data_IF_220187754152
#
_entry.id   IF_220187754152
#
_cell.length_a   1.000
_cell.length_b   1.000
_cell.length_c   1.000
_cell.angle_alpha   90.00
_cell.angle_beta   90.00
_cell.angle_gamma   90.00
#
_symmetry.space_group_name_H-M   'P 1'
#
loop_
_entity.id
_entity.type
_entity.pdbx_description
1 polymer ?
#
# COMPACT_ATOMS: atom_id res chain seq x y z
N UNK A 1 34.64 9.88 -11.81
CA UNK A 1 33.46 11.00 -11.95
C UNK A 1 32.92 10.35 -13.26
N UNK A 2 31.83 9.43 -13.02
CA UNK A 2 31.05 8.47 -14.38
C UNK A 2 29.68 9.68 -14.77
N UNK A 3 29.73 9.26 -16.21
CA UNK A 3 28.77 10.95 -16.46
C UNK A 3 27.81 9.95 -17.08
N UNK A 4 26.38 10.40 -17.20
CA UNK A 4 25.01 9.53 -18.17
C UNK A 4 23.99 10.61 -18.10
N UNK A 5 23.40 10.10 -19.23
CA UNK A 5 22.41 11.18 -19.53
C UNK A 5 21.28 10.87 -18.30
N UNK A 6 21.05 10.16 -17.79
CA UNK A 6 19.89 9.92 -16.85
C UNK A 6 20.33 9.42 -15.40
N UNK A 7 20.40 9.48 -14.15
CA UNK A 7 20.77 8.91 -13.24
C UNK A 7 19.81 8.52 -12.73
N UNK A 8 19.59 7.35 -12.10
CA UNK A 8 18.22 6.81 -11.20
C UNK A 8 18.58 6.21 -9.91
N UNK A 9 18.19 6.95 -9.17
CA UNK A 9 18.37 6.16 -7.38
C UNK A 9 17.41 5.33 -6.68
N UNK A 10 17.21 4.09 -6.94
CA UNK A 10 16.62 2.72 -6.25
C UNK A 10 16.32 2.22 -7.85
N UNK A 11 16.32 0.76 -7.62
CA UNK A 11 16.52 -0.15 -8.58
C UNK A 11 15.38 -0.93 -8.07
N UNK A 12 14.44 0.06 -7.58
CA UNK A 12 12.66 -0.89 -7.26
C UNK A 12 11.46 -0.73 -8.33
N UNK A 13 10.57 -1.04 -8.06
CA UNK A 13 9.63 -1.10 -9.03
C UNK A 13 9.54 0.48 -10.46
N UNK A 14 9.45 1.66 -9.76
CA UNK A 14 9.59 2.59 -10.50
C UNK A 14 10.69 2.93 -10.80
N UNK A 15 11.63 2.55 -10.66
CA UNK A 15 12.92 2.85 -11.13
C UNK A 15 13.64 1.80 -12.14
N UNK A 16 13.12 0.76 -11.88
CA UNK A 16 13.69 -0.28 -13.55
C UNK A 16 12.52 0.04 -14.57
N UNK A 17 11.21 0.80 -14.19
CA UNK A 17 10.21 1.13 -14.93
C UNK A 17 10.87 2.36 -15.46
N UNK A 18 11.13 3.39 -15.46
CA UNK A 18 11.88 4.62 -15.71
C UNK A 18 13.27 4.13 -16.51
N UNK A 19 13.61 3.13 -15.70
CA UNK A 19 15.20 2.95 -16.85
C UNK A 19 14.78 2.29 -17.83
N UNK A 20 13.71 1.34 -18.37
CA UNK A 20 13.29 0.50 -19.45
C UNK A 20 12.91 1.77 -20.24
N UNK A 21 12.21 2.71 -20.02
CA UNK A 21 11.75 3.97 -21.11
C UNK A 21 12.48 4.71 -21.15
N UNK A 22 13.97 4.71 -20.35
CA UNK A 22 14.41 6.03 -20.90
C UNK A 22 15.69 5.39 -21.59
N UNK A 23 15.74 4.14 -21.28
CA UNK A 23 16.62 3.10 -22.74
C UNK A 23 16.03 2.93 -23.69
N UNK A 24 14.65 3.15 -23.90
CA UNK A 24 14.17 2.77 -25.29
C UNK A 24 13.88 4.40 -26.23
N UNK A 25 14.35 5.57 -25.10
CA UNK A 25 14.71 6.69 -25.86
C UNK A 25 16.55 6.96 -26.56
N UNK A 26 16.87 5.86 -26.14
CA UNK A 26 18.41 5.95 -26.73
C UNK A 26 19.12 6.65 -25.34
N UNK A 27 18.61 6.76 -24.19
CA UNK A 27 19.75 7.15 -23.24
C UNK A 27 20.57 6.75 -22.19
N UNK A 28 21.75 6.97 -22.26
CA UNK A 28 22.68 6.15 -21.31
C UNK A 28 22.16 6.25 -19.92
N UNK A 29 21.94 5.14 -19.45
CA UNK A 29 21.19 5.12 -18.04
C UNK A 29 21.83 4.62 -16.90
N UNK A 30 21.71 5.16 -15.78
CA UNK A 30 22.84 4.46 -14.74
C UNK A 30 21.72 4.22 -13.82
N UNK A 31 21.24 3.19 -12.59
CA UNK A 31 20.43 3.16 -11.70
C UNK A 31 21.47 2.41 -10.89
N UNK A 32 21.11 3.15 -9.48
CA UNK A 32 22.26 3.25 -8.27
C UNK A 32 21.31 2.74 -7.54
N UNK A 33 21.55 1.74 -6.54
CA UNK A 33 20.86 0.80 -5.38
C UNK A 33 22.03 0.57 -4.45
N UNK A 34 21.12 0.63 -2.85
CA UNK A 34 22.15 0.21 -1.48
C UNK A 34 21.75 -1.36 -1.76
N UNK A 35 21.05 -2.05 -2.18
CA UNK A 35 20.67 -3.32 -2.03
C UNK A 35 21.63 -4.05 -2.91
N UNK A 36 22.07 -5.20 -2.26
CA UNK A 36 22.19 -6.47 -3.05
C UNK A 36 21.72 -6.59 -4.63
N UNK A 37 20.68 -7.10 -4.67
CA UNK A 37 19.80 -7.22 -5.75
C UNK A 37 18.62 -6.03 -6.12
N UNK A 38 18.18 -5.97 -7.30
CA UNK A 38 17.38 -4.99 -7.99
C UNK A 38 16.05 -5.62 -7.07
N UNK A 39 14.64 -4.69 -7.61
CA UNK A 39 12.93 -4.84 -6.93
C UNK A 39 12.96 -5.65 -6.03
N UNK A 40 14.20 -6.32 -4.82
CA UNK A 40 13.78 -6.92 -3.47
C UNK A 40 12.17 -6.41 -2.86
N UNK A 41 11.58 -5.61 -2.92
CA UNK A 41 10.05 -4.91 -2.77
C UNK A 41 8.89 -5.63 -3.19
N UNK A 42 9.80 -5.92 -4.14
CA UNK A 42 8.28 -6.24 -5.50
C UNK A 42 8.57 -8.05 -5.34
N UNK A 43 10.04 -8.95 -4.99
CA UNK A 43 10.27 -9.72 -4.94
C UNK A 43 9.08 -10.70 -3.81
N UNK A 44 8.93 -9.74 -2.63
CA UNK A 44 8.38 -10.23 -1.56
C UNK A 44 6.80 -9.76 -1.39
N UNK A 45 6.41 -8.98 -2.32
CA UNK A 45 4.76 -8.33 -2.63
C UNK A 45 3.91 -9.28 -2.85
N UNK A 46 2.98 -9.07 -2.30
CA UNK A 46 1.93 -10.31 -2.65
C UNK A 46 2.06 -11.30 -2.21
N UNK A 47 2.54 -12.00 -1.02
CA UNK A 47 2.99 -12.89 -0.52
C UNK A 47 4.02 -13.80 -1.12
N UNK A 48 4.93 -13.03 -2.15
CA UNK A 48 6.24 -13.53 -3.04
C UNK A 48 5.15 -13.92 -4.26
N UNK A 49 4.07 -13.54 -4.08
CA UNK A 49 3.11 -13.85 -6.18
C UNK A 49 3.21 -12.57 -6.39
N UNK A 50 3.70 -11.23 -5.97
CA UNK A 50 3.55 -9.51 -6.63
C UNK A 50 1.75 -9.62 -6.98
N UNK A 51 1.49 -8.97 -6.20
CA UNK A 51 0.11 -8.37 -6.70
C UNK A 51 0.19 -6.82 -7.79
N UNK A 52 0.57 -7.27 -9.06
CA UNK A 52 1.81 -6.48 -10.13
C UNK A 52 0.06 -5.25 -10.53
N UNK A 53 -1.07 -5.60 -10.38
CA UNK A 53 -1.92 -4.46 -10.69
C UNK A 53 -3.52 -4.88 -10.65
N UNK A 54 -4.18 -3.90 -10.61
CA UNK A 54 -5.40 -3.93 -10.18
C UNK A 54 -6.91 -3.64 -11.29
N UNK A 55 -7.19 -4.05 -11.21
CA UNK A 55 -8.42 -3.60 -12.61
C UNK A 55 -9.35 -2.13 -12.22
N UNK A 56 -9.57 -2.34 -11.02
CA UNK A 56 -10.19 -0.81 -10.33
C UNK A 56 -9.74 0.58 -10.14
N UNK A 57 -8.24 0.73 -11.03
CA UNK A 57 -7.88 1.89 -10.55
C UNK A 57 -8.14 2.64 -10.92
N UNK A 58 -8.13 4.12 -10.19
CA UNK A 58 -8.92 5.20 -10.21
C UNK A 58 -8.31 6.34 -9.10
N UNK A 59 -7.93 7.65 -9.20
CA UNK A 59 -8.04 8.12 -8.30
C UNK A 59 -8.61 8.11 -7.08
N UNK A 60 -9.58 7.65 -6.81
CA UNK A 60 -10.27 7.23 -5.30
C UNK A 60 -9.94 5.95 -4.55
N UNK A 61 -8.73 5.09 -5.72
CA UNK A 61 -7.84 4.58 -4.94
C UNK A 61 -6.94 4.92 -3.91
N UNK A 62 -6.36 5.92 -4.32
CA UNK A 62 -4.92 6.38 -3.78
C UNK A 62 -5.24 7.48 -3.14
N UNK A 63 -4.21 7.91 -1.94
CA UNK A 63 -4.35 8.78 -0.67
C UNK A 63 -3.32 9.75 -0.39
N UNK A 64 -3.48 10.91 -0.26
CA UNK A 64 -2.83 11.78 -0.24
C UNK A 64 -3.17 13.18 -0.03
N UNK A 65 -2.27 14.33 0.02
CA UNK A 65 -2.51 16.00 -0.03
C UNK A 65 -3.41 15.99 -1.21
N UNK A 66 -2.73 15.11 -2.14
CA UNK A 66 -3.32 15.67 -3.51
C UNK A 66 -3.76 14.45 -4.08
N UNK A 67 -4.65 13.55 -3.80
CA UNK A 67 -5.30 12.31 -4.41
C UNK A 67 -5.36 12.25 -6.33
N UNK A 68 -5.74 13.66 -5.96
CA UNK A 68 -5.82 13.86 -7.95
C UNK A 68 -4.66 13.29 -8.66
N UNK A 69 -3.52 14.09 -7.94
CA UNK A 69 -1.79 14.40 -9.07
C UNK A 69 -1.68 13.15 -9.64
N UNK A 70 -2.46 11.57 -9.45
CA UNK A 70 -1.91 10.67 -10.14
C UNK A 70 -2.63 10.53 -11.08
N UNK A 71 -3.94 11.00 -11.46
CA UNK A 71 -4.71 11.64 -12.60
C UNK A 71 -4.28 10.85 -13.87
N UNK A 72 -3.26 11.95 -14.53
CA UNK A 72 -2.52 12.02 -15.92
C UNK A 72 -1.40 10.70 -15.90
N UNK A 73 -0.91 10.13 -15.15
CA UNK A 73 0.18 8.84 -15.33
C UNK A 73 -1.00 7.69 -15.26
N UNK A 74 -2.03 7.34 -14.44
CA UNK A 74 -2.81 6.39 -14.59
C UNK A 74 -3.45 6.55 -16.05
N UNK A 75 -4.19 7.61 -16.31
CA UNK A 75 -4.45 7.44 -17.49
C UNK A 75 -3.71 7.29 -19.05
N UNK A 76 -2.42 7.28 -18.41
CA UNK A 76 -1.35 6.99 -19.58
C UNK A 76 -0.89 5.34 -19.22
N UNK A 77 -0.60 4.81 -18.22
CA UNK A 77 -0.36 3.40 -17.81
C UNK A 77 -1.59 2.75 -17.09
N UNK A 78 -2.22 1.67 -18.17
CA UNK A 78 -3.78 1.35 -17.30
C UNK A 78 -3.41 0.20 -17.03
N UNK A 79 -4.10 -0.57 -16.45
CA UNK A 79 -3.87 -2.17 -16.10
C UNK A 79 -4.19 -3.30 -16.83
N UNK A 80 -4.78 -2.71 -18.57
CA UNK A 80 -4.80 -3.14 -19.31
C UNK A 80 -3.47 -3.36 -19.88
N UNK A 81 -2.38 -1.66 -19.97
CA UNK A 81 -1.30 -1.76 -20.47
C UNK A 81 0.39 -2.96 -19.62
N UNK A 82 -0.51 -3.40 -18.18
CA UNK A 82 0.70 -3.75 -17.44
C UNK A 82 -0.09 -5.31 -17.74
N UNK A 83 -0.59 -5.56 -17.99
CA UNK A 83 -1.64 -7.18 -18.22
C UNK A 83 -1.19 -7.83 -19.31
N UNK A 84 -1.06 -6.54 -20.86
CA UNK A 84 -0.42 -6.86 -21.99
C UNK A 84 1.55 -6.90 -21.99
N UNK A 85 2.31 -6.16 -21.11
CA UNK A 85 3.59 -6.30 -20.49
C UNK A 85 3.81 -7.77 -19.99
N UNK A 86 3.14 -8.11 -18.82
CA UNK A 86 3.30 -9.43 -18.48
C UNK A 86 2.65 -10.54 -19.22
N UNK A 87 2.04 -10.42 -20.33
CA UNK A 87 1.66 -11.41 -21.23
C UNK A 87 3.26 -11.59 -22.79
N UNK A 88 3.44 -10.29 -22.68
CA UNK A 88 4.80 -10.14 -23.54
C UNK A 88 5.91 -10.93 -23.03
N UNK A 89 5.63 -10.81 -21.76
CA UNK A 89 6.89 -11.52 -20.77
C UNK A 89 6.99 -12.76 -20.89
N UNK A 90 5.61 -13.75 -21.65
CA UNK A 90 4.98 -15.02 -21.10
C UNK A 90 4.79 -14.99 -19.68
N UNK A 91 4.64 -14.46 -18.94
CA UNK A 91 4.20 -14.36 -17.39
C UNK A 91 3.02 -14.85 -17.39
N UNK A 92 2.88 -16.09 -16.24
CA UNK A 92 1.38 -16.33 -16.00
C UNK A 92 0.99 -15.73 -15.18
N UNK A 93 -0.77 -15.38 -14.93
CA UNK A 93 -1.36 -14.42 -13.86
C UNK A 93 -2.54 -15.35 -13.81
N UNK A 94 -3.10 -14.82 -12.47
CA UNK A 94 -3.82 -15.64 -11.78
C UNK A 94 -5.28 -13.81 -11.49
N UNK A 95 -6.37 -13.88 -11.29
CA UNK A 95 -6.97 -13.13 -10.12
C UNK A 95 -7.77 -13.93 -9.04
N UNK A 96 -7.15 -13.65 -7.69
CA UNK A 96 -7.32 -13.86 -6.49
C UNK A 96 -8.51 -13.48 -6.19
N UNK A 97 -8.89 -12.19 -5.98
CA UNK A 97 -10.16 -11.40 -5.93
C UNK A 97 -10.54 -10.24 -6.94
N UNK A 98 -11.61 -9.96 -6.83
CA UNK A 98 -12.10 -9.21 -7.66
C UNK A 98 -11.07 -8.28 -7.87
N UNK A 99 -10.65 -7.87 -9.32
CA UNK A 99 -9.51 -6.66 -9.71
C UNK A 99 -7.97 -7.33 -9.68
N UNK A 100 -7.96 -7.91 -8.41
CA UNK A 100 -6.09 -7.96 -7.81
C UNK A 100 -5.96 -9.32 -8.61
N UNK A 101 -4.70 -9.14 -9.50
CA UNK A 101 -3.77 -9.97 -10.49
C UNK A 101 -2.47 -10.30 -9.78
N UNK A 102 -1.86 -11.40 -9.65
CA UNK A 102 -1.00 -11.85 -9.41
C UNK A 102 -0.17 -12.67 -10.30
N UNK A 103 1.22 -12.35 -10.23
CA UNK A 103 1.80 -13.79 -10.42
C UNK A 103 1.69 -14.89 -10.27
N UNK A 104 1.23 -15.89 -11.40
CA UNK A 104 1.13 -17.28 -10.84
C UNK A 104 2.19 -18.07 -10.33
N UNK A 105 3.32 -17.58 -11.30
CA UNK A 105 4.60 -18.89 -10.68
C UNK A 105 6.05 -18.27 -9.84
N UNK A 106 5.03 -16.71 -9.00
CA UNK A 106 6.07 -15.84 -8.16
C UNK A 106 6.49 -14.42 -8.10
N UNK A 107 7.15 -13.95 -7.56
CA UNK A 107 7.21 -12.64 -8.07
C UNK A 107 8.25 -12.67 -9.08
N UNK A 108 8.81 -13.47 -8.64
CA UNK A 108 10.42 -13.48 -9.29
C UNK A 108 10.46 -13.48 -10.88
N UNK A 109 9.37 -13.91 -11.36
CA UNK A 109 9.34 -13.63 -12.39
C UNK A 109 9.33 -12.55 -13.53
N UNK A 110 8.37 -11.31 -12.31
CA UNK A 110 8.65 -10.26 -12.52
C UNK A 110 9.52 -9.10 -12.39
N UNK A 111 10.34 -9.91 -11.34
CA UNK A 111 11.86 -8.98 -10.93
C UNK A 111 12.56 -9.59 -12.43
N UNK A 112 12.28 -10.80 -12.68
CA UNK A 112 13.34 -10.62 -14.16
C UNK A 112 13.21 -10.26 -15.50
N UNK A 113 11.24 -10.23 -15.29
CA UNK A 113 11.06 -8.98 -16.16
C UNK A 113 11.31 -7.57 -16.65
N UNK A 114 11.71 -7.28 -15.78
CA UNK A 114 12.04 -5.78 -15.00
C UNK A 114 13.55 -5.49 -15.47
N UNK A 115 14.11 -6.59 -15.25
CA UNK A 115 15.37 -6.41 -14.94
C UNK A 115 15.74 -6.54 -16.60
N UNK A 116 15.29 -7.55 -17.54
CA UNK A 116 15.60 -7.77 -18.27
C UNK A 116 15.30 -6.94 -19.59
N UNK A 117 14.05 -6.30 -19.28
CA UNK A 117 13.87 -4.87 -20.13
C UNK A 117 14.71 -3.81 -19.88
N UNK A 118 15.07 -3.52 -18.56
CA UNK A 118 16.13 -2.74 -18.00
C UNK A 118 17.84 -2.94 -18.42
N UNK A 119 17.70 -4.18 -19.24
CA UNK A 119 19.61 -4.81 -19.64
C UNK A 119 20.08 -3.67 -19.78
N UNK A 120 19.92 -2.58 -20.37
CA UNK A 120 20.71 -1.48 -21.09
C UNK A 120 21.50 -0.41 -20.64
N UNK A 121 21.06 -0.72 -19.16
CA UNK A 121 21.26 0.72 -17.82
C UNK A 121 22.53 -0.15 -17.70
N UNK A 122 23.69 0.45 -17.47
CA UNK A 122 24.53 0.29 -16.32
C UNK A 122 23.98 -0.18 -14.73
N UNK A 123 24.13 -0.99 -14.13
CA UNK A 123 23.84 -1.46 -12.56
C UNK A 123 24.68 -0.78 -11.43
N UNK A 124 24.83 0.23 -10.74
CA UNK A 124 25.60 -0.26 -9.52
C UNK A 124 24.57 -0.44 -8.01
N UNK A 125 24.80 -1.59 -8.49
CA UNK A 125 24.26 -2.14 -6.70
C UNK A 125 25.52 -2.09 -5.73
N UNK A 126 24.90 -2.45 -4.49
CA UNK A 126 25.62 -2.31 -3.22
C UNK A 126 26.07 -0.67 -2.92
N UNK A 127 25.56 0.15 -3.44
CA UNK A 127 25.56 1.62 -3.88
C UNK A 127 24.93 2.49 -3.16
N UNK A 128 25.55 3.33 -2.20
CA UNK A 128 24.30 4.00 -1.83
C UNK A 128 24.74 5.23 -2.02
N UNK A 129 23.78 6.44 -2.16
CA UNK A 129 23.60 7.37 -2.04
C UNK A 129 23.92 8.02 -1.02
N UNK A 130 24.81 9.33 -0.62
CA UNK A 130 24.66 10.06 0.41
C UNK A 130 24.35 11.59 0.10
N UNK A 131 24.27 12.01 -0.82
CA UNK A 131 23.86 13.33 -0.78
C UNK A 131 24.07 13.42 -2.58
N UNK A 132 22.98 14.76 -3.14
CA UNK A 132 23.14 14.93 -4.90
C UNK A 132 22.84 16.37 -4.63
N UNK A 133 23.98 17.14 -5.16
CA UNK A 133 24.13 18.52 -5.25
C UNK A 133 23.79 19.07 -6.88
N UNK A 134 23.66 20.38 -7.25
CA UNK A 134 23.66 20.73 -8.50
C UNK A 134 24.63 21.71 -8.12
N UNK A 135 25.57 21.59 -9.61
CA UNK A 135 27.09 22.64 -9.86
C UNK A 135 27.06 22.54 -11.50
N UNK A 136 27.79 23.17 -11.70
CA UNK A 136 27.87 23.21 -13.25
C UNK A 136 26.95 22.75 -14.35
N UNK A 137 25.77 23.30 -14.10
CA UNK A 137 24.50 22.57 -15.25
C UNK A 137 24.22 21.37 -15.26
N UNK A 138 24.70 20.86 -13.39
CA UNK A 138 24.69 19.52 -14.06
C UNK A 138 24.36 19.12 -12.14
N UNK A 139 23.73 17.82 -12.23
CA UNK A 139 23.18 16.79 -10.93
C UNK A 139 24.89 16.11 -10.32
N UNK A 140 25.44 16.24 -9.68
CA UNK A 140 26.13 15.36 -8.88
C UNK A 140 25.53 14.52 -7.54
N UNK A 141 25.77 13.15 -8.26
CA UNK A 141 25.37 12.26 -7.16
C UNK A 141 26.70 11.49 -6.47
N UNK A 142 26.50 11.76 -5.20
CA UNK A 142 27.74 11.71 -4.03
C UNK A 142 27.35 10.15 -3.56
N UNK A 143 28.19 9.43 -4.08
CA UNK A 143 28.16 7.68 -2.86
C UNK A 143 29.33 6.99 -2.71
N UNK A 144 29.19 5.82 -1.62
CA UNK A 144 30.36 5.42 -1.12
C UNK A 144 30.88 4.70 -2.48
N UNK A 145 30.90 5.07 -3.39
CA UNK A 145 31.43 4.03 -4.59
C UNK A 145 32.11 5.36 -5.20
N UNK A 146 32.35 6.35 -5.03
CA UNK A 146 32.53 7.17 -6.38
C UNK A 146 31.18 8.40 -6.33
N UNK A 147 31.90 9.27 -7.20
CA UNK A 147 30.69 10.16 -7.63
C UNK A 147 30.22 10.10 -9.15
N UNK A 148 28.67 9.93 -9.95
CA UNK A 148 28.30 10.32 -10.89
C UNK A 148 28.04 11.27 -11.15
N UNK A 149 27.30 12.07 -12.62
CA UNK A 149 27.34 13.28 -12.93
C UNK A 149 26.42 13.04 -14.22
N UNK A 150 25.14 13.59 -14.23
CA UNK A 150 23.96 13.66 -15.14
C UNK A 150 23.05 15.09 -15.13
N UNK A 151 22.67 15.47 -16.22
CA UNK A 151 21.74 16.63 -16.61
C UNK A 151 20.35 16.03 -16.05
N UNK A 152 20.00 14.78 -16.15
CA UNK A 152 18.92 14.75 -15.12
C UNK A 152 19.11 13.42 -14.40
N UNK A 153 18.28 13.63 -12.80
CA UNK A 153 18.23 12.59 -11.77
C UNK A 153 16.79 12.41 -11.75
N UNK A 154 16.15 11.10 -11.21
CA UNK A 154 14.92 10.35 -11.22
C UNK A 154 14.99 9.29 -10.02
N UNK A 155 14.81 10.46 -8.81
CA UNK A 155 14.25 9.57 -7.47
C UNK A 155 13.36 8.61 -7.13
N UNK A 156 13.71 7.52 -6.70
CA UNK A 156 12.76 5.93 -7.09
C UNK A 156 13.19 5.09 -5.93
N UNK A 157 13.35 5.89 -4.76
CA UNK A 157 14.07 5.27 -3.78
C UNK A 157 13.11 4.44 -2.67
N UNK A 158 11.76 4.97 -2.73
CA UNK A 158 10.85 4.22 -2.22
C UNK A 158 10.14 5.23 -0.72
N UNK A 159 9.30 4.09 -0.22
CA UNK A 159 8.97 5.08 1.43
C UNK A 159 10.01 4.08 2.25
N UNK A 160 9.62 4.89 3.41
CA UNK A 160 10.43 3.81 4.86
C UNK A 160 10.27 2.67 5.85
N UNK A 161 9.19 2.16 4.93
CA UNK A 161 8.01 0.63 5.79
C UNK A 161 9.89 0.08 4.94
N UNK A 162 8.53 -0.86 6.18
CA UNK A 162 9.90 -2.47 6.13
C UNK A 162 11.36 -2.52 6.30
N UNK A 163 12.09 -1.34 7.21
CA UNK A 163 12.90 -1.55 7.29
C UNK A 163 14.30 -2.46 6.82
N UNK A 164 13.32 -4.10 7.40
CA UNK A 164 14.83 -5.31 6.98
C UNK A 164 14.80 -5.14 5.52
N UNK A 165 14.14 -4.04 4.51
CA UNK A 165 14.72 -4.78 3.40
C UNK A 165 16.00 -3.37 3.12
N UNK A 166 16.22 -2.82 3.83
CA UNK A 166 17.39 -2.02 3.97
C UNK A 166 16.62 -0.73 2.72
N UNK A 167 15.89 -0.04 3.63
CA UNK A 167 14.99 0.91 2.64
C UNK A 167 15.74 2.20 3.48
N UNK A 168 15.91 3.29 3.02
CA UNK A 168 16.59 4.85 3.52
C UNK A 168 15.81 5.74 3.24
N UNK A 169 15.77 6.97 3.93
CA UNK A 169 15.10 8.42 3.79
C UNK A 169 16.11 9.13 2.88
N UNK A 170 16.67 8.77 2.15
CA UNK A 170 17.95 9.06 1.28
C UNK A 170 16.98 10.39 0.33
N UNK A 171 15.60 9.65 -0.37
CA UNK A 171 14.83 10.39 -1.23
C UNK A 171 14.23 12.04 -0.54
N UNK A 172 13.53 11.29 0.88
CA UNK A 172 13.37 12.69 1.33
C UNK A 172 14.40 13.76 1.42
N UNK A 173 15.80 13.30 2.32
CA UNK A 173 16.72 13.86 2.03
C UNK A 173 17.16 14.84 0.64
N UNK A 174 17.14 14.55 -0.18
CA UNK A 174 17.32 15.12 -1.64
C UNK A 174 15.88 15.90 -1.79
N UNK A 175 14.46 15.64 -1.62
CA UNK A 175 14.18 16.80 -2.29
C UNK A 175 13.73 17.70 -1.19
N UNK A 176 14.39 17.41 0.48
CA UNK A 176 14.43 18.79 0.97
C UNK A 176 15.53 20.03 0.89
N UNK A 177 16.57 19.29 0.54
CA UNK A 177 18.11 19.81 -0.36
C UNK A 177 17.48 20.61 -1.33
N UNK A 178 16.65 20.58 -1.84
CA UNK A 178 16.35 21.33 -3.18
C UNK A 178 14.21 21.86 -2.88
N UNK A 179 14.61 21.73 -1.61
CA UNK A 179 13.45 23.22 -1.27
C UNK A 179 11.70 22.31 -1.10
N UNK A 180 11.73 20.70 -1.21
CA UNK A 180 10.62 20.44 -1.14
C UNK A 180 10.00 20.12 0.06
N UNK A 181 8.59 20.30 0.23
CA UNK A 181 7.98 20.11 1.76
C UNK A 181 7.83 18.08 1.73
N UNK A 182 8.14 18.00 2.98
CA UNK A 182 7.97 16.51 2.86
C UNK A 182 6.89 16.45 3.80
N UNK A 183 5.35 15.90 3.57
CA UNK A 183 4.53 15.83 3.99
C UNK A 183 5.47 14.74 5.33
N UNK A 184 4.40 14.53 6.67
CA UNK A 184 5.05 13.98 7.52
C UNK A 184 4.96 12.01 7.05
N UNK A 185 5.84 11.27 7.30
CA UNK A 185 5.26 9.99 7.16
C UNK A 185 5.33 9.14 8.15
N UNK A 186 3.93 7.87 7.47
CA UNK A 186 3.42 7.28 8.84
C UNK A 186 2.96 6.30 8.00
N UNK A 187 2.64 5.18 9.11
CA UNK A 187 2.57 3.77 8.37
C UNK A 187 1.02 3.18 7.67
N UNK A 188 1.09 2.45 6.98
CA UNK A 188 -0.23 2.48 6.37
C UNK A 188 -0.79 1.17 5.41
N UNK A 189 -1.72 0.35 5.73
CA UNK A 189 -1.78 -0.99 5.24
C UNK A 189 -0.67 -1.80 6.12
N UNK A 190 -1.45 -1.76 7.53
CA UNK A 190 -0.89 -2.23 8.75
C UNK A 190 -1.77 -2.45 9.83
N UNK A 191 -1.44 -3.27 10.53
CA UNK A 191 -2.29 -3.56 11.66
C UNK A 191 -2.16 -2.93 12.87
N UNK A 192 -3.33 -2.81 13.25
CA UNK A 192 -3.37 -1.67 14.44
C UNK A 192 -3.94 -2.30 15.75
N UNK A 193 -3.49 -1.34 17.43
CA UNK A 193 -4.23 -1.64 18.30
C UNK A 193 -5.50 -1.56 18.56
N UNK A 194 -6.08 -2.82 19.27
CA UNK A 194 -7.58 -2.37 19.68
C UNK A 194 -7.90 -3.30 20.60
N UNK A 195 -7.80 -2.70 21.98
CA UNK A 195 -7.94 -3.54 23.27
C UNK A 195 -9.47 -3.75 23.55
N UNK A 196 -10.21 -3.50 22.46
CA UNK A 196 -11.87 -3.52 22.49
C UNK A 196 -12.20 -5.47 21.73
N UNK A 197 -10.97 -5.95 21.34
CA UNK A 197 -11.23 -7.14 20.99
C UNK A 197 -10.79 -8.13 21.82
N UNK A 198 -10.08 -7.76 23.09
CA UNK A 198 -9.22 -8.39 24.08
C UNK A 198 -10.09 -9.10 24.60
N UNK A 199 -10.01 -10.66 24.78
CA UNK A 199 -10.71 -12.19 25.01
C UNK A 199 -10.86 -12.63 23.96
N UNK A 200 -10.77 -12.06 22.79
CA UNK A 200 -11.21 -12.73 21.41
C UNK A 200 -9.78 -13.87 21.34
N UNK A 201 -10.12 -15.34 20.90
CA UNK A 201 -8.85 -16.11 20.37
C UNK A 201 -8.45 -15.54 19.33
N UNK A 202 -6.49 -15.05 19.32
CA UNK A 202 -5.97 -14.68 18.09
C UNK A 202 -6.31 -15.80 16.82
N UNK A 203 -5.79 -15.55 15.91
CA UNK A 203 -6.59 -16.20 14.29
C UNK A 203 -7.71 -16.05 14.56
N UNK A 204 -8.63 -15.47 14.68
CA UNK A 204 -9.85 -15.14 14.71
C UNK A 204 -10.57 -14.55 13.62
N UNK A 205 -10.87 -14.56 12.29
CA UNK A 205 -11.28 -14.16 11.08
C UNK A 205 -12.67 -13.71 10.87
N UNK A 206 -13.03 -12.65 10.11
CA UNK A 206 -14.65 -12.64 10.20
C UNK A 206 -14.65 -11.43 9.26
N UNK A 207 -15.52 -11.44 8.73
CA UNK A 207 -16.10 -10.24 7.60
C UNK A 207 -16.92 -9.34 8.46
N UNK A 208 -16.34 -7.83 8.33
CA UNK A 208 -16.76 -6.62 8.54
C UNK A 208 -17.19 -5.61 7.73
N UNK A 209 -17.80 -4.64 8.27
CA UNK A 209 -17.69 -3.08 7.64
C UNK A 209 -17.28 -2.13 8.65
N UNK A 210 -16.09 -1.57 8.38
CA UNK A 210 -15.45 -0.40 8.95
C UNK A 210 -15.75 0.95 7.85
N UNK A 211 -16.89 1.63 8.86
CA UNK A 211 -17.20 3.15 8.38
C UNK A 211 -16.06 4.25 8.49
N UNK A 212 -15.25 5.21 7.94
CA UNK A 212 -14.12 5.74 8.44
C UNK A 212 -15.14 7.45 7.80
N UNK A 213 -15.07 8.05 8.86
CA UNK A 213 -15.67 9.48 8.04
C UNK A 213 -17.39 8.90 7.15
N UNK A 214 -16.97 9.40 5.91
CA UNK A 214 -18.36 9.18 4.45
C UNK A 214 -17.35 8.00 4.13
N UNK A 215 -16.51 7.31 4.20
CA UNK A 215 -16.30 5.73 3.31
C UNK A 215 -16.80 4.73 4.38
N UNK A 216 -16.88 3.59 3.58
CA UNK A 216 -17.18 2.18 4.12
C UNK A 216 -16.01 1.10 3.38
N UNK A 217 -15.99 0.38 4.26
CA UNK A 217 -14.67 -0.79 4.02
C UNK A 217 -15.11 -1.96 4.60
N UNK A 218 -15.89 -2.69 3.31
CA UNK A 218 -16.01 -4.34 3.76
C UNK A 218 -15.22 -5.92 2.94
N UNK A 219 -14.54 -6.07 4.64
CA UNK A 219 -13.84 -6.97 3.83
C UNK A 219 -13.23 -7.86 5.06
N UNK A 220 -12.54 -8.98 5.27
CA UNK A 220 -11.99 -9.50 5.89
C UNK A 220 -11.01 -8.92 7.27
N UNK A 221 -11.35 -9.36 8.25
CA UNK A 221 -10.84 -8.70 9.33
C UNK A 221 -10.21 -9.49 10.14
N UNK A 222 -9.16 -9.66 10.94
CA UNK A 222 -7.95 -10.90 11.42
C UNK A 222 -7.89 -9.90 12.56
N UNK A 223 -8.13 -10.69 14.37
CA UNK A 223 -7.87 -10.50 15.22
C UNK A 223 -6.41 -11.35 15.70
N UNK A 224 -5.48 -10.51 16.44
CA UNK A 224 -4.38 -10.88 16.39
C UNK A 224 -4.35 -10.76 17.92
N UNK A 225 -2.80 -11.34 18.06
CA UNK A 225 -2.79 -10.92 19.95
C UNK A 225 -2.06 -9.77 20.44
N UNK A 226 -2.53 -8.88 19.61
CA UNK A 226 -2.22 -7.26 19.45
C UNK A 226 -2.75 -6.16 19.01
N UNK A 227 -4.14 -6.72 18.88
CA UNK A 227 -4.93 -6.18 17.94
C UNK A 227 -5.57 -6.61 16.73
N UNK A 228 -6.19 -5.50 15.84
CA UNK A 228 -6.95 -6.14 14.53
C UNK A 228 -5.67 -5.83 13.25
N UNK A 229 -6.11 -7.05 12.29
CA UNK A 229 -5.75 -6.42 11.21
C UNK A 229 -5.91 -7.44 10.04
N UNK A 230 -5.75 -7.53 9.20
CA UNK A 230 -6.14 -8.30 7.73
C UNK A 230 -6.61 -7.02 6.92
N UNK A 231 -7.59 -7.06 5.52
CA UNK A 231 -7.55 -6.49 4.17
C UNK A 231 -8.63 -5.48 4.86
N UNK A 232 -9.65 -5.49 5.51
CA UNK A 232 -10.07 -4.13 6.57
C UNK A 232 -9.98 -2.98 7.07
N UNK A 233 -8.70 -3.76 8.05
CA UNK A 233 -8.48 -3.05 8.54
C UNK A 233 -7.23 -2.36 8.23
N UNK A 234 -6.22 -2.74 6.73
CA UNK A 234 -5.31 -2.68 6.53
C UNK A 234 -5.72 -1.41 5.73
N UNK A 235 -6.63 -1.16 4.75
CA UNK A 235 -7.80 -0.40 3.76
C UNK A 235 -7.94 0.53 4.65
N UNK A 236 -8.47 0.39 6.27
CA UNK A 236 -8.81 1.44 6.97
C UNK A 236 -7.54 2.70 7.04
N UNK A 237 -6.54 1.58 7.33
CA UNK A 237 -5.06 2.85 7.83
C UNK A 237 -4.68 3.62 6.75
N UNK A 238 -5.35 3.46 5.39
CA UNK A 238 -4.38 4.59 4.14
C UNK A 238 -5.63 5.46 4.49
N UNK A 239 -6.64 5.74 5.17
CA UNK A 239 -7.73 6.41 5.06
C UNK A 239 -6.87 7.32 6.05
N UNK A 240 -8.26 8.78 5.77
CA UNK A 240 -8.11 9.53 6.88
C UNK A 240 -8.48 9.31 8.62
N UNK A 241 -7.75 9.93 9.47
CA UNK A 241 -7.54 9.48 10.51
C UNK A 241 -9.03 9.80 11.08
N UNK A 242 -9.84 9.45 11.31
CA UNK A 242 -11.02 9.92 12.16
C UNK A 242 -11.73 8.14 12.61
N UNK A 243 -12.41 8.52 13.51
CA UNK A 243 -13.48 7.48 14.20
C UNK A 243 -13.69 6.25 13.25
N UNK A 244 -13.27 4.99 13.51
CA UNK A 244 -14.10 3.94 13.07
C UNK A 244 -15.17 3.32 13.67
N UNK A 245 -16.17 3.21 13.29
CA UNK A 245 -17.42 2.04 13.70
C UNK A 245 -17.35 1.02 13.03
N UNK A 246 -17.32 -0.25 13.27
CA UNK A 246 -16.88 -1.63 13.35
C UNK A 246 -18.41 -2.27 13.11
N UNK A 247 -18.30 -2.77 12.02
CA UNK A 247 -19.69 -3.77 12.45
C UNK A 247 -19.31 -5.20 11.92
N UNK A 248 -19.93 -6.51 12.70
CA UNK A 248 -19.12 -7.54 12.65
C UNK A 248 -20.09 -8.29 11.97
N UNK A 249 -21.13 -7.75 11.43
CA UNK A 249 -22.28 -8.79 10.57
C UNK A 249 -22.50 -8.05 9.88
N UNK A 250 -21.88 -7.39 8.68
CA UNK A 250 -22.36 -6.52 7.44
C UNK A 250 -23.59 -6.65 6.92
N UNK A 251 -24.37 -5.61 6.46
CA UNK A 251 -25.83 -6.34 6.19
C UNK A 251 -26.67 -6.76 6.89
N UNK A 252 -26.77 -7.10 7.90
CA UNK A 252 -27.49 -7.69 9.37
C UNK A 252 -27.87 -6.77 10.32
N UNK A 253 -28.59 -6.55 10.94
CA UNK A 253 -29.50 -6.05 12.09
C UNK A 253 -29.26 -7.52 13.15
N UNK A 254 -28.70 -6.96 14.02
CA UNK A 254 -28.64 -8.04 15.10
C UNK A 254 -29.57 -7.96 16.20
N UNK A 255 -30.07 -7.21 16.37
CA UNK A 255 -31.35 -7.13 17.49
C UNK A 255 -32.37 -7.71 16.53
N UNK A 256 -32.51 -7.32 15.35
CA UNK A 256 -33.92 -8.05 14.79
C UNK A 256 -33.69 -9.55 14.49
N UNK A 257 -33.17 -9.86 13.99
CA UNK A 257 -32.20 -11.08 13.72
C UNK A 257 -31.96 -12.01 14.85
N UNK A 258 -31.50 -11.81 16.41
CA UNK A 258 -31.72 -11.89 17.56
C UNK A 258 -33.35 -11.80 18.06
N UNK A 259 -33.58 -11.15 17.91
CA UNK A 259 -35.22 -10.88 18.15
C UNK A 259 -36.50 -11.99 17.32
N UNK A 260 -36.44 -12.01 16.17
CA UNK A 260 -36.96 -13.18 15.72
C UNK A 260 -36.62 -15.06 15.74
N UNK A 261 -35.19 -15.06 15.81
CA UNK A 261 -34.69 -16.31 16.46
C UNK A 261 -35.19 -16.69 18.07
N UNK A 262 -35.82 -15.30 18.87
CA UNK A 262 -36.31 -15.60 20.04
C UNK A 262 -37.60 -16.10 19.80
N UNK A 263 -38.25 -15.90 19.02
CA UNK A 263 -39.73 -16.03 18.60
C UNK A 263 -39.62 -17.55 18.13
N UNK A 264 -38.96 -17.92 17.19
CA UNK A 264 -38.86 -19.12 16.59
C UNK A 264 -37.97 -20.26 16.79
N UNK A 265 -37.07 -19.85 17.20
CA UNK A 265 -35.94 -21.11 18.19
C UNK A 265 -35.48 -20.77 19.11
N UNK A 266 -36.18 -20.24 20.13
CA UNK A 266 -36.31 -19.92 22.00
C UNK A 266 -35.39 -20.97 22.76
N UNK A 267 -34.91 -21.82 22.05
CA UNK A 267 -34.81 -23.57 22.91
C UNK A 267 -33.03 -22.92 22.55
N UNK A 268 -32.21 -22.86 21.81
CA UNK A 268 -30.76 -22.23 21.00
C UNK A 268 -30.26 -20.95 22.08
N UNK A 269 -29.05 -21.46 22.00
CA UNK A 269 -28.20 -19.85 22.71
C UNK A 269 -27.80 -19.46 21.71
N UNK A 270 -27.77 -18.04 22.19
CA UNK A 270 -27.68 -16.84 21.43
C UNK A 270 -26.07 -17.06 20.65
N UNK A 271 -25.43 -17.22 20.74
CA UNK A 271 -24.25 -18.27 19.73
C UNK A 271 -23.83 -18.61 19.25
N UNK A 272 -25.02 -19.71 19.57
CA UNK A 272 -25.56 -20.79 18.03
C UNK A 272 -26.12 -20.34 17.04
N UNK A 273 -26.95 -19.00 17.72
CA UNK A 273 -27.73 -17.97 16.35
C UNK A 273 -26.54 -17.41 15.46
N UNK A 274 -25.82 -16.65 16.13
CA UNK A 274 -24.84 -16.16 16.36
C UNK A 274 -23.69 -16.52 14.92
N UNK A 275 -23.44 -17.45 15.49
CA UNK A 275 -22.65 -18.66 14.86
C UNK A 275 -22.74 -18.99 13.11
N UNK A 276 -24.52 -18.70 12.73
CA UNK A 276 -24.35 -18.97 11.31
C UNK A 276 -24.15 -17.72 10.71
N UNK A 277 -23.36 -16.54 11.38
CA UNK A 277 -22.84 -15.30 10.48
C UNK A 277 -21.95 -14.71 11.10
N UNK A 278 -21.02 -15.27 11.88
CA UNK A 278 -19.87 -14.90 12.30
C UNK A 278 -19.34 -15.71 12.79
N UNK A 279 -17.81 -16.01 13.47
CA UNK A 279 -17.16 -17.33 13.84
C UNK A 279 -17.60 -17.45 15.28
N UNK A 280 -17.41 -18.72 15.40
CA UNK A 280 -18.53 -19.21 16.78
C UNK A 280 -17.97 -19.03 18.28
N UNK A 281 -16.43 -18.48 17.86
CA UNK A 281 -15.30 -17.73 18.50
C UNK A 281 -16.14 -16.55 19.06
N UNK A 282 -16.53 -15.27 18.06
CA UNK A 282 -16.86 -14.02 18.22
C UNK A 282 -18.47 -14.26 18.96
N UNK A 283 -18.85 -14.93 18.34
CA UNK A 283 -20.14 -15.44 18.93
C UNK A 283 -20.07 -15.34 20.30
N UNK A 284 -19.56 -16.55 20.80
CA UNK A 284 -19.34 -16.89 22.71
C UNK A 284 -18.94 -15.36 23.03
N UNK A 285 -18.07 -14.62 22.51
CA UNK A 285 -17.32 -13.37 23.50
C UNK A 285 -18.17 -12.50 23.11
N UNK A 286 -19.23 -12.59 22.45
CA UNK A 286 -20.06 -11.52 22.35
C UNK A 286 -21.78 -11.27 23.03
N UNK A 287 -21.93 -12.66 23.34
CA UNK A 287 -22.51 -12.87 24.52
C UNK A 287 -22.29 -14.19 25.25
N UNK A 288 -23.52 -14.31 26.50
CA UNK A 288 -22.95 -15.41 27.73
C UNK A 288 -23.39 -16.52 27.25
N UNK A 289 -22.45 -17.68 27.04
CA UNK A 289 -23.24 -19.16 26.31
C UNK A 289 -24.27 -20.46 27.20
N UNK A 290 -24.47 -19.30 28.41
CA UNK A 290 -25.11 -20.30 29.33
C UNK A 290 -27.09 -19.96 28.84
N UNK A 291 -27.04 -18.90 28.85
CA UNK A 291 -29.31 -19.47 28.41
C UNK A 291 -29.23 -19.45 27.16
N UNK A 292 -30.43 -20.07 27.35
CA UNK A 292 -31.66 -19.99 26.06
C UNK A 292 -31.86 -18.58 25.51
N UNK A 293 -31.77 -17.76 24.20
CA UNK A 293 -32.42 -17.40 23.82
C UNK A 293 -33.82 -16.68 23.92
N UNK A 294 -34.79 -17.62 24.27
CA UNK A 294 -35.74 -17.50 25.07
C UNK A 294 -35.73 -16.53 26.60
N UNK A 295 -34.53 -16.96 27.18
CA UNK A 295 -34.75 -16.07 28.63
C UNK A 295 -33.84 -14.65 28.74
N UNK A 296 -33.28 -14.25 27.71
CA UNK A 296 -32.96 -13.13 27.48
C UNK A 296 -34.10 -12.14 26.99
N UNK A 297 -33.64 -10.97 28.12
CA UNK A 297 -34.89 -9.52 27.79
C UNK A 297 -34.40 -9.16 26.86
N UNK A 298 -35.27 -8.34 26.27
CA UNK A 298 -35.25 -6.92 25.48
C UNK A 298 -33.89 -6.33 25.23
N UNK A 299 -33.67 -5.33 26.44
CA UNK A 299 -32.47 -4.98 26.34
C UNK A 299 -31.16 -5.50 26.40
N UNK A 300 -31.30 -6.55 26.84
CA UNK A 300 -29.80 -7.46 26.75
C UNK A 300 -29.96 -8.17 25.96
N UNK A 301 -30.73 -8.09 24.53
CA UNK A 301 -30.67 -8.53 23.00
C UNK A 301 -30.03 -7.13 22.56
N UNK A 302 -30.72 -6.08 23.27
CA UNK A 302 -29.61 -4.64 22.12
C UNK A 302 -29.01 -4.75 22.36
N UNK A 303 -28.14 -5.25 24.22
CA UNK A 303 -26.95 -4.31 24.55
C UNK A 303 -25.84 -5.41 23.74
N UNK A 304 -26.14 -6.96 23.44
CA UNK A 304 -25.71 -7.64 22.58
C UNK A 304 -25.44 -7.01 20.73
N UNK A 305 -26.66 -6.74 20.32
CA UNK A 305 -26.85 -6.43 19.13
C UNK A 305 -25.76 -4.87 18.78
N UNK A 306 -25.59 -4.49 19.94
CA UNK A 306 -25.16 -3.08 19.96
C UNK A 306 -23.38 -3.15 19.65
N UNK A 307 -22.64 -4.25 20.63
CA UNK A 307 -21.27 -4.56 20.39
C UNK A 307 -21.22 -5.63 19.19
N UNK A 308 -21.98 -5.77 18.34
CA UNK A 308 -22.03 -6.62 16.93
C UNK A 308 -21.79 -5.47 15.87
N UNK A 309 -22.97 -4.56 15.89
CA UNK A 309 -23.20 -3.26 14.72
C UNK A 309 -22.65 -2.32 14.88
N UNK A 310 -22.21 -1.69 16.43
CA UNK A 310 -21.85 -0.48 16.77
C UNK A 310 -20.86 -0.43 17.46
N UNK A 311 -19.38 -1.43 17.02
CA UNK A 311 -18.32 -0.94 18.07
C UNK A 311 -17.61 0.30 17.48
N UNK A 312 -17.18 1.01 18.36
CA UNK A 312 -16.36 2.26 17.94
C UNK A 312 -14.83 2.32 18.75
N UNK A 313 -14.05 2.55 17.67
CA UNK A 313 -12.56 2.65 18.06
C UNK A 313 -12.29 4.28 17.54
N UNK A 314 -11.98 5.01 19.10
CA UNK A 314 -11.92 6.53 18.75
C UNK A 314 -10.61 6.70 17.40
N UNK A 315 -10.40 7.97 17.11
CA UNK A 315 -9.04 8.12 16.08
C UNK A 315 -7.81 8.09 16.71
N UNK A 316 -8.16 8.62 18.66
CA UNK A 316 -6.49 9.17 19.19
C UNK A 316 -6.39 7.38 19.50
N UNK A 317 -7.09 6.75 19.64
CA UNK A 317 -6.61 5.49 20.22
C UNK A 317 -6.59 4.38 18.83
N UNK A 318 -6.39 4.51 18.10
CA UNK A 318 -5.70 3.85 16.97
C UNK A 318 -4.23 3.82 16.53
N UNK A 319 -3.64 3.38 17.03
CA UNK A 319 -2.31 2.75 17.34
C UNK A 319 -1.34 1.62 16.10
N UNK A 320 -1.16 2.49 15.19
CA UNK A 320 -0.37 1.37 14.61
C UNK A 320 0.95 0.41 14.78
N UNK A 321 0.70 -0.78 14.19
CA UNK A 321 1.94 -1.95 14.68
C UNK A 321 3.64 -1.03 13.85
N UNK A 322 3.25 0.20 13.54
CA UNK A 322 4.60 0.87 12.97
C UNK A 322 4.85 0.95 11.81
N UNK A 323 6.63 1.02 11.44
CA UNK A 323 7.00 0.91 9.92
C UNK A 323 7.68 -0.23 9.42
N UNK A 324 7.96 -1.09 10.58
CA UNK A 324 8.62 -2.44 10.69
C UNK A 324 7.43 -3.36 10.13
N UNK A 325 5.81 -3.34 10.14
CA UNK A 325 4.76 -4.28 9.39
C UNK A 325 4.24 -3.59 7.98
N UNK A 326 4.53 -2.29 8.21
CA UNK A 326 3.51 -1.64 7.29
C UNK A 326 4.10 -1.87 5.84
N UNK A 327 3.10 -2.15 5.15
CA UNK A 327 3.05 -2.62 3.81
C UNK A 327 3.65 -1.51 3.00
N UNK A 328 3.07 -0.05 3.50
CA UNK A 328 3.23 1.16 2.50
C UNK A 328 3.39 2.13 3.62
N UNK A 329 3.75 3.65 2.96
CA UNK A 329 3.89 4.36 4.12
C UNK A 329 2.51 5.87 3.26
N UNK A 330 2.53 6.83 4.02
CA UNK A 330 1.60 7.81 3.96
C UNK A 330 2.67 9.08 4.22
N UNK A 331 2.00 9.81 3.28
CA UNK A 331 3.10 11.23 3.33
C UNK A 331 3.90 10.70 2.67
N UNK A 332 4.85 11.87 2.27
CA UNK A 332 5.88 11.54 1.47
C UNK A 332 6.61 13.14 0.71
N UNK A 333 6.99 13.00 -0.12
CA UNK A 333 7.80 14.60 -0.91
C UNK A 333 5.84 15.30 -1.27
N UNK A 334 5.32 16.19 -1.07
CA UNK A 334 4.58 16.76 -1.50
C UNK A 334 4.55 16.95 -2.96
N UNK A 335 3.17 16.62 -3.61
CA UNK A 335 3.09 16.42 -5.02
C UNK A 335 2.77 18.29 -5.63
N UNK A 336 2.58 18.86 -4.96
CA UNK A 336 2.05 20.01 -5.06
C UNK A 336 3.56 20.75 -5.83
N UNK A 337 4.85 20.54 -5.86
CA UNK A 337 5.87 21.03 -6.52
C UNK A 337 6.39 20.18 -7.40
N UNK A 338 5.43 19.23 -7.75
CA UNK A 338 5.93 17.82 -8.71
C UNK A 338 4.81 18.19 -9.96
N UNK A 339 5.15 17.88 -11.18
CA UNK A 339 4.49 17.85 -12.51
C UNK A 339 3.72 16.73 -12.56
N UNK A 340 2.38 16.72 -11.98
CA UNK A 340 1.46 15.79 -12.69
C UNK A 340 1.78 14.79 -13.93
N UNK A 341 2.46 15.71 -15.03
CA UNK A 341 2.52 14.83 -16.34
C UNK A 341 3.94 14.42 -15.98
N UNK A 342 4.77 14.97 -15.53
CA UNK A 342 6.56 14.91 -15.89
C UNK A 342 6.98 13.88 -15.02
N UNK A 343 6.10 13.72 -13.87
CA UNK A 343 7.18 13.70 -12.68
C UNK A 343 8.15 14.32 -12.46
N UNK A 344 8.43 15.34 -12.80
CA UNK A 344 9.39 16.52 -12.41
C UNK A 344 9.07 17.41 -11.80
N UNK A 345 10.40 18.02 -10.74
CA UNK A 345 10.07 18.81 -9.98
C UNK A 345 10.42 20.19 -10.34
N UNK A 346 9.03 20.86 -9.87
CA UNK A 346 8.68 22.43 -10.14
C UNK A 346 9.61 23.32 -9.72
N UNK A 347 10.30 22.82 -8.78
CA UNK A 347 11.71 24.17 -8.14
C UNK A 347 12.88 23.14 -8.84
N UNK A 348 13.30 22.59 -9.54
CA UNK A 348 14.64 21.71 -9.90
C UNK A 348 13.94 21.32 -11.04
N UNK A 349 14.44 21.78 -12.32
CA UNK A 349 14.51 21.31 -13.60
C UNK A 349 15.56 20.45 -13.51
N UNK A 350 14.94 18.97 -14.89
CA UNK A 350 15.98 18.10 -14.71
C UNK A 350 16.29 16.48 -13.42
N UNK A 351 15.16 17.03 -12.29
CA UNK A 351 14.77 16.21 -10.85
C UNK A 351 13.72 15.55 -11.03
N UNK A 352 13.45 14.52 -10.69
CA UNK A 352 12.46 13.53 -11.10
C UNK A 352 12.14 13.23 -9.51
N UNK A 353 10.80 13.01 -9.48
CA UNK A 353 10.39 11.81 -8.07
C UNK A 353 9.36 10.95 -8.68
N UNK A 354 9.50 9.14 -8.23
CA UNK A 354 8.43 8.68 -8.34
C UNK A 354 8.50 7.66 -8.11
N UNK A 355 6.76 6.87 -7.87
CA UNK A 355 7.01 5.85 -6.61
C UNK A 355 6.85 5.97 -5.51
N UNK A 356 6.55 5.47 -4.21
CA UNK A 356 6.09 5.24 -2.84
C UNK A 356 7.40 6.94 -2.16
N UNK A 357 8.10 7.00 -2.70
CA UNK A 357 8.41 8.47 -2.37
C UNK A 357 8.39 9.46 -3.09
N UNK A 358 6.66 9.97 -3.20
CA UNK A 358 5.81 10.92 -3.71
C UNK A 358 4.60 10.79 -2.29
N UNK A 359 4.24 11.98 -1.48
CA UNK A 359 2.88 11.69 -1.22
C UNK A 359 2.03 10.93 -1.59
N UNK A 360 1.87 10.18 -1.88
CA UNK A 360 0.71 8.74 -2.47
C UNK A 360 0.91 7.69 -2.47
N UNK A 361 -0.26 7.35 -1.70
CA UNK A 361 -0.29 5.57 -1.06
C UNK A 361 -1.61 5.39 -1.62
N UNK A 362 -1.50 4.36 -2.52
CA UNK A 362 -2.66 3.46 -2.97
C UNK A 362 -3.62 2.44 -1.89
N UNK A 363 -4.76 1.94 -1.99
CA UNK A 363 -5.53 1.01 -1.29
C UNK A 363 -4.35 -0.32 -1.20
N UNK A 364 -4.83 -1.09 -0.30
CA UNK A 364 -4.58 -2.75 -0.95
C UNK A 364 -5.52 -2.72 -1.71
N UNK A 365 -4.22 -4.12 -2.82
CA UNK A 365 -4.86 -5.02 -3.85
C UNK A 365 -3.63 -4.76 -5.03
N UNK A 366 -2.74 -3.93 -4.94
CA UNK A 366 -1.79 -3.86 -6.21
C UNK A 366 -1.66 -2.20 -6.97
N UNK A 367 -2.72 -1.49 -6.33
CA UNK A 367 -2.77 0.26 -6.79
C UNK A 367 -1.21 0.22 -6.56
N UNK A 368 -0.54 0.03 -5.48
CA UNK A 368 1.02 1.01 -4.98
C UNK A 368 1.92 0.75 -6.37
N UNK A 369 1.85 -0.68 -6.60
CA UNK A 369 2.53 -1.49 -7.52
C UNK A 369 2.40 -0.56 -9.03
N UNK A 370 0.75 -0.52 -9.23
CA UNK A 370 0.11 0.18 -10.27
C UNK A 370 0.97 1.91 -10.61
N UNK A 371 0.94 2.38 -9.14
CA UNK A 371 1.56 3.49 -9.26
C UNK A 371 2.71 4.28 -9.45
N UNK A 372 3.73 2.97 -8.59
CA UNK A 372 5.63 2.86 -9.11
C UNK A 372 5.26 2.60 -10.68
N UNK A 373 4.49 2.10 -11.59
CA UNK A 373 4.85 1.86 -13.10
C UNK A 373 4.51 2.64 -13.69
N UNK A 374 3.31 3.60 -13.40
CA UNK A 374 2.39 4.93 -13.94
C UNK A 374 3.64 5.75 -14.06
N UNK A 375 4.32 6.36 -12.39
CA UNK A 375 4.75 6.93 -12.19
C UNK A 375 6.35 6.83 -12.94
N UNK A 376 6.87 5.82 -13.26
CA UNK A 376 8.22 5.65 -13.31
C UNK A 376 7.69 5.56 -14.90
N UNK A 377 7.12 5.03 -15.54
CA UNK A 377 7.02 5.30 -16.91
C UNK A 377 7.25 6.90 -17.54
N UNK A 378 6.01 7.66 -16.60
CA UNK A 378 5.83 9.20 -16.44
C UNK A 378 7.55 9.92 -16.68
N UNK A 379 8.06 9.59 -15.43
CA UNK A 379 9.84 10.00 -15.23
C UNK A 379 10.59 10.39 -16.42
N UNK A 380 10.34 8.48 -16.65
CA UNK A 380 11.06 7.83 -17.47
C UNK A 380 11.33 8.27 -18.91
N UNK A 381 10.17 8.89 -19.76
CA UNK A 381 9.26 9.55 -20.72
C UNK A 381 10.28 11.30 -20.64
N UNK A 382 10.10 11.75 -19.80
CA UNK A 382 10.30 13.05 -19.72
C UNK A 382 11.80 13.01 -19.20
N UNK A 383 12.47 12.68 -18.42
CA UNK A 383 13.76 12.78 -18.01
C UNK A 383 14.67 13.02 -19.45
#
# INVERSE_FOLDING_TARGET
MKKYDIIIIGAGAAGLMAATVALARGKRVAVIDMGDAPARKVAVSGGGRCNFTNAAVATNRYFGENPKFIRSAIARTTPTDILDWVSKHNIQWVEKAPGQYFCAGGADDVVHALVHDARGADFFMKTTVKHVCWDNYLFHVHTNNGEFISASVIVTTGGISFPAMGVSDIGYKIAKHFGHRIIPPRPALVAVAADIFNGVPAGTTTNVEISIGHEKIRDSMLITHFGIGGPAVYRATVRDLSDWKINLTPGIDAYELLRAAKQTRGRQSVSTVLGEYMSVRLAKWVCDNAKNIADYKDTELRAIATRINHIIIPRESIKSHGLQSAEVVRGGIDTHDISSKTMESKLRPGLFFAGEVLDIAGDLGGFNLHWAWASGRAAGENA
#
